data_IF_098656366959
#
_entry.id   IF_098656366959
#
_cell.length_a   1.000
_cell.length_b   1.000
_cell.length_c   1.000
_cell.angle_alpha   90.00
_cell.angle_beta   90.00
_cell.angle_gamma   90.00
#
_symmetry.space_group_name_H-M   'P 1'
#
loop_
_entity.id
_entity.type
_entity.pdbx_description
1 polymer ?
#
# COMPACT_ATOMS: atom_id res chain seq x y z
N UNK A 1 26.38 18.91 -15.56
CA UNK A 1 25.15 19.07 -14.27
C UNK A 1 24.34 17.64 -14.56
N UNK A 2 24.27 17.28 -13.85
CA UNK A 2 23.15 15.69 -13.79
C UNK A 2 22.00 16.37 -14.48
N UNK A 3 21.60 15.76 -14.92
CA UNK A 3 19.85 15.69 -15.80
C UNK A 3 19.27 15.29 -14.51
N UNK A 4 18.10 16.23 -14.18
CA UNK A 4 17.53 16.17 -12.83
C UNK A 4 16.93 15.13 -13.17
N UNK A 5 16.52 14.08 -12.31
CA UNK A 5 15.80 12.40 -12.40
C UNK A 5 14.67 12.99 -12.61
N UNK A 6 14.30 12.45 -14.06
CA UNK A 6 12.65 13.35 -14.06
C UNK A 6 11.66 12.79 -13.47
N UNK A 7 11.08 13.15 -12.61
CA UNK A 7 10.36 12.34 -11.82
C UNK A 7 8.82 12.01 -11.95
N UNK A 8 8.66 11.09 -12.69
CA UNK A 8 6.98 10.68 -13.52
C UNK A 8 5.66 11.18 -12.40
N UNK A 9 4.99 12.38 -12.82
CA UNK A 9 4.34 12.51 -11.95
C UNK A 9 3.23 11.92 -11.52
N UNK A 10 2.43 10.95 -12.30
CA UNK A 10 1.65 10.29 -12.33
C UNK A 10 2.38 9.36 -11.22
N UNK A 11 3.25 8.57 -11.47
CA UNK A 11 4.20 7.58 -9.98
C UNK A 11 4.09 7.93 -8.92
N UNK A 12 4.23 9.39 -9.02
CA UNK A 12 4.26 10.21 -7.58
C UNK A 12 3.04 10.51 -7.41
N UNK A 13 1.99 10.56 -7.98
CA UNK A 13 0.18 10.55 -7.21
C UNK A 13 0.12 9.21 -6.71
N UNK A 14 0.35 8.28 -7.78
CA UNK A 14 -0.25 7.01 -7.41
C UNK A 14 0.51 6.63 -6.12
N UNK A 15 1.86 6.85 -5.60
CA UNK A 15 2.61 6.42 -4.44
C UNK A 15 1.87 6.94 -3.41
N UNK A 16 1.65 8.60 -3.59
CA UNK A 16 0.90 9.57 -2.24
C UNK A 16 -0.52 8.95 -2.11
N UNK A 17 -1.15 8.48 -3.65
CA UNK A 17 -2.67 7.78 -2.68
C UNK A 17 -2.53 6.44 -2.12
N UNK A 18 -1.46 6.07 -2.31
CA UNK A 18 -1.93 4.24 -1.83
C UNK A 18 -0.72 4.79 -0.34
N UNK A 19 0.01 5.39 0.13
CA UNK A 19 0.55 6.28 0.88
C UNK A 19 -0.78 6.54 2.34
N UNK A 20 -1.74 7.35 1.53
CA UNK A 20 -2.91 8.15 2.24
C UNK A 20 -3.51 7.60 2.39
N UNK A 21 -3.85 6.10 1.84
CA UNK A 21 -4.91 4.60 2.22
C UNK A 21 -4.53 4.24 3.52
N UNK A 22 -2.80 4.13 3.67
CA UNK A 22 -2.53 3.43 4.92
C UNK A 22 -3.28 3.22 5.99
N UNK A 23 -3.66 2.33 6.43
CA UNK A 23 -4.42 2.18 8.02
C UNK A 23 -6.09 2.59 7.93
N UNK A 24 -6.68 3.06 6.52
CA UNK A 24 -8.02 3.14 6.08
C UNK A 24 -8.40 1.75 5.36
N UNK A 25 -7.95 0.89 5.33
CA UNK A 25 -8.15 -0.57 4.63
C UNK A 25 -10.21 -0.59 5.12
N UNK A 26 -10.41 -0.12 5.60
CA UNK A 26 -12.46 -0.68 5.94
C UNK A 26 -12.86 0.42 5.96
N UNK A 27 -12.46 1.92 6.17
CA UNK A 27 -13.19 3.21 6.23
C UNK A 27 -13.02 4.28 4.91
N UNK A 28 -12.14 3.73 4.22
CA UNK A 28 -11.61 4.84 3.18
C UNK A 28 -11.65 6.34 3.31
N UNK A 29 -11.23 6.53 2.19
CA UNK A 29 -11.62 8.03 2.19
C UNK A 29 -12.48 8.25 0.30
N UNK A 30 -12.94 9.12 0.35
CA UNK A 30 -13.47 9.91 -0.74
C UNK A 30 -12.49 10.86 -1.56
N UNK A 31 -12.83 10.43 -3.22
CA UNK A 31 -11.39 11.01 -3.85
C UNK A 31 -11.40 13.06 -3.76
N UNK A 32 -12.03 13.31 -2.54
CA UNK A 32 -11.99 14.91 -2.70
C UNK A 32 -10.90 14.98 -1.11
N UNK A 33 -10.95 14.35 -0.19
CA UNK A 33 -9.88 13.80 1.07
C UNK A 33 -8.57 13.62 0.24
N UNK A 34 -8.87 12.50 -0.62
CA UNK A 34 -7.23 11.83 -1.33
C UNK A 34 -6.65 13.09 -1.96
N UNK A 35 -7.56 13.72 -3.13
CA UNK A 35 -7.11 14.98 -3.19
C UNK A 35 -6.71 16.48 -2.48
N UNK A 36 -7.54 16.43 -1.59
CA UNK A 36 -6.58 17.21 -0.65
C UNK A 36 -5.03 16.68 0.25
N UNK A 37 -5.23 15.23 0.52
CA UNK A 37 -4.38 15.09 1.21
C UNK A 37 -2.91 14.64 -0.01
N UNK A 38 -3.21 14.54 -1.14
CA UNK A 38 -2.06 14.43 -1.94
C UNK A 38 -1.82 15.11 -2.48
N UNK A 39 -2.62 16.32 -2.39
CA UNK A 39 -2.15 17.90 -3.69
C UNK A 39 -2.13 17.26 -4.76
N UNK A 40 -2.97 16.44 -5.02
CA UNK A 40 -3.68 15.93 -6.38
C UNK A 40 -4.64 16.37 -6.87
N UNK A 41 -4.39 17.03 -8.19
CA UNK A 41 -6.07 17.52 -8.94
C UNK A 41 -7.29 16.65 -8.77
N UNK A 42 -8.28 16.55 -8.77
CA UNK A 42 -9.53 16.18 -8.78
C UNK A 42 -9.74 15.56 -10.13
N UNK A 43 -9.41 16.60 -11.17
CA UNK A 43 -9.41 15.44 -12.90
C UNK A 43 -7.97 15.17 -13.14
N UNK A 44 -7.36 14.71 -11.92
CA UNK A 44 -6.59 13.46 -11.94
C UNK A 44 -6.66 11.86 -11.38
N UNK A 45 -7.54 12.81 -10.09
CA UNK A 45 -8.25 11.52 -9.38
C UNK A 45 -8.75 10.59 -9.68
N UNK A 46 -9.65 10.60 -10.91
CA UNK A 46 -10.70 9.78 -11.46
C UNK A 46 -9.66 8.87 -12.05
N UNK A 47 -9.00 9.52 -12.85
CA UNK A 47 -7.87 8.09 -13.71
C UNK A 47 -7.10 7.02 -13.15
N UNK A 48 -6.55 8.21 -11.84
CA UNK A 48 -5.71 7.16 -11.33
C UNK A 48 -6.57 6.11 -9.92
N UNK A 49 -7.45 6.72 -9.65
CA UNK A 49 -8.31 5.60 -8.76
C UNK A 49 -8.90 4.85 -9.60
N UNK A 50 -9.68 4.38 -10.90
CA UNK A 50 -9.87 3.82 -12.24
C UNK A 50 -8.80 2.58 -12.07
N UNK A 51 -7.84 3.42 -13.12
CA UNK A 51 -6.63 2.67 -12.95
C UNK A 51 -6.01 1.62 -12.10
N UNK A 52 -6.06 1.85 -10.78
CA UNK A 52 -5.90 1.07 -9.28
C UNK A 52 -6.60 0.34 -8.78
N UNK A 53 -8.08 0.56 -9.36
CA UNK A 53 -9.20 -0.39 -9.20
C UNK A 53 -9.11 -1.76 -10.29
N UNK A 54 -8.83 -1.01 -11.47
CA UNK A 54 -8.37 -2.12 -12.12
C UNK A 54 -7.10 -2.90 -12.33
N UNK A 55 -6.32 -2.56 -11.66
CA UNK A 55 -4.57 -3.25 -11.27
C UNK A 55 -5.13 -3.54 -9.86
N UNK A 56 -6.78 -3.95 -9.30
CA UNK A 56 -6.55 -4.35 -8.10
C UNK A 56 -6.14 -4.12 -7.14
N UNK A 57 -5.73 -3.32 -6.62
CA UNK A 57 -4.78 -2.45 -5.83
C UNK A 57 -5.43 -1.49 -4.70
N UNK A 58 -6.74 -1.04 -5.28
CA UNK A 58 -7.96 -0.48 -4.61
C UNK A 58 -9.30 -0.69 -4.79
N UNK A 59 -10.24 -0.78 -3.66
CA UNK A 59 -11.57 -0.99 -3.84
C UNK A 59 -12.37 0.06 -3.56
N UNK A 60 -13.78 -0.35 -3.69
CA UNK A 60 -14.64 0.53 -3.49
C UNK A 60 -15.13 0.21 -2.37
N UNK A 61 -15.72 0.99 -1.23
CA UNK A 61 -15.86 0.63 0.23
C UNK A 61 -17.10 2.02 -0.16
N UNK A 62 -18.59 0.80 0.53
CA UNK A 62 -19.47 1.67 0.56
C UNK A 62 -19.88 1.38 1.82
N UNK A 63 -20.10 2.81 2.43
CA UNK A 63 -20.46 3.10 4.00
C UNK A 63 -22.22 2.77 4.11
N UNK A 64 -22.40 2.09 5.32
CA UNK A 64 -23.72 1.70 5.84
C UNK A 64 -24.47 2.41 6.16
N UNK A 65 -24.32 3.64 6.34
CA UNK A 65 -25.14 5.02 6.83
C UNK A 65 -25.02 5.76 6.17
N UNK A 66 -26.34 6.15 5.63
CA UNK A 66 -26.88 7.03 4.73
C UNK A 66 -25.99 8.09 3.74
N UNK A 67 -25.02 7.78 3.63
CA UNK A 67 -23.92 8.74 3.00
C UNK A 67 -23.93 7.52 1.56
N UNK A 68 -24.02 8.40 0.48
CA UNK A 68 -24.19 8.09 -0.70
C UNK A 68 -22.59 7.77 -1.32
N UNK A 69 -22.23 8.64 -0.31
CA UNK A 69 -20.14 8.85 -1.00
C UNK A 69 -19.37 8.00 -1.36
N UNK A 70 -19.06 7.42 -2.32
CA UNK A 70 -18.15 6.54 -2.86
C UNK A 70 -16.43 7.01 -1.99
N UNK A 71 -16.25 6.05 -1.23
CA UNK A 71 -15.18 5.76 -0.80
C UNK A 71 -13.75 5.09 -1.09
N UNK A 72 -12.95 4.81 -1.35
CA UNK A 72 -12.01 4.26 -1.74
C UNK A 72 -10.76 3.51 -0.66
N UNK A 73 -10.30 2.13 -0.45
CA UNK A 73 -9.58 1.97 0.23
C UNK A 73 -8.82 1.06 -0.39
N UNK A 74 -7.68 0.52 0.29
CA UNK A 74 -6.73 -0.43 0.01
C UNK A 74 -7.50 -2.14 -0.34
N UNK A 75 -7.34 -2.84 -1.82
CA UNK A 75 -7.55 -3.84 -1.49
C UNK A 75 -7.45 -5.32 -1.64
N UNK A 76 -7.99 -6.03 -1.20
CA UNK A 76 -7.69 -7.65 -0.38
C UNK A 76 -6.09 -8.21 -1.43
N UNK A 77 -6.27 -7.53 -2.45
CA UNK A 77 -5.06 -8.02 -2.97
C UNK A 77 -3.69 -7.14 -2.84
N UNK A 78 -3.67 -5.72 -2.42
CA UNK A 78 -2.75 -5.21 -1.81
C UNK A 78 -2.57 -5.41 -0.46
N UNK A 79 -3.64 -5.56 0.32
CA UNK A 79 -2.85 -6.71 1.14
C UNK A 79 -2.17 -8.00 1.64
N UNK A 80 -2.76 -8.88 0.51
CA UNK A 80 -1.81 -10.40 0.12
C UNK A 80 -0.18 -9.81 -0.38
N UNK A 81 0.01 -8.68 -1.24
CA UNK A 81 1.36 -8.16 -1.47
C UNK A 81 2.24 -8.11 -0.24
N UNK A 82 1.40 -6.99 0.68
CA UNK A 82 2.17 -6.94 2.16
C UNK A 82 2.42 -7.89 3.00
N UNK A 83 1.86 -8.52 2.73
CA UNK A 83 1.72 -10.13 3.57
C UNK A 83 2.48 -11.04 2.94
N UNK A 84 3.01 -11.58 1.81
CA UNK A 84 4.02 -11.77 1.17
C UNK A 84 5.39 -11.41 1.45
N UNK A 85 5.54 -10.11 1.38
CA UNK A 85 6.41 -9.52 2.15
C UNK A 85 7.08 -9.84 3.36
N UNK A 86 5.99 -9.32 4.30
CA UNK A 86 6.22 -10.01 5.76
C UNK A 86 6.53 -11.32 6.21
N UNK A 87 5.94 -12.54 5.25
CA UNK A 87 6.40 -13.66 5.44
C UNK A 87 8.02 -14.36 5.12
N UNK A 88 8.42 -13.26 3.94
CA UNK A 88 9.80 -13.25 3.71
C UNK A 88 10.34 -12.83 4.43
N UNK A 89 10.40 -12.01 5.48
CA UNK A 89 11.08 -11.62 6.75
C UNK A 89 11.21 -12.91 7.19
N UNK A 90 9.92 -13.24 7.62
CA UNK A 90 10.14 -14.43 8.81
C UNK A 90 10.73 -15.54 8.81
N UNK A 91 10.56 -15.95 7.38
CA UNK A 91 11.24 -17.18 6.98
C UNK A 91 13.04 -16.92 7.13
N UNK A 92 13.39 -15.77 7.28
CA UNK A 92 14.71 -15.40 7.17
C UNK A 92 15.30 -15.56 8.44
N UNK A 93 14.32 -14.94 9.64
CA UNK A 93 14.28 -14.72 10.97
C UNK A 93 14.91 -16.57 11.72
N UNK A 94 13.50 -17.07 10.58
CA UNK A 94 13.53 -18.21 11.37
C UNK A 94 14.98 -18.86 10.70
N UNK A 95 14.97 -19.02 9.59
CA UNK A 95 16.68 -19.34 9.32
C UNK A 95 17.71 -18.66 10.20
N UNK A 96 17.74 -17.74 10.41
CA UNK A 96 18.88 -17.33 11.17
C UNK A 96 19.02 -17.93 12.54
N UNK A 97 17.78 -17.90 13.24
CA UNK A 97 17.13 -18.56 14.83
C UNK A 97 18.17 -19.82 14.82
N UNK A 98 17.91 -20.84 13.85
CA UNK A 98 18.08 -21.92 13.55
C UNK A 98 19.59 -22.06 13.45
N UNK A 99 20.21 -21.18 12.83
CA UNK A 99 21.42 -21.54 12.73
C UNK A 99 22.48 -20.53 14.04
N UNK A 100 21.79 -19.89 14.77
CA UNK A 100 21.85 -19.39 15.81
C UNK A 100 21.77 -20.85 16.73
N UNK A 101 20.98 -21.78 16.83
CA UNK A 101 20.52 -22.56 17.87
C UNK A 101 21.86 -23.75 17.26
N UNK A 102 22.16 -24.01 16.63
CA UNK A 102 23.22 -24.94 16.17
C UNK A 102 24.56 -24.47 15.82
N UNK A 103 24.82 -23.24 16.59
CA UNK A 103 26.09 -22.92 16.87
C UNK A 103 26.34 -23.19 18.13
N UNK A 104 25.30 -22.60 19.11
CA UNK A 104 25.33 -22.75 20.18
C UNK A 104 25.53 -24.34 20.92
N UNK A 105 24.71 -25.05 20.16
CA UNK A 105 24.91 -27.09 20.55
C UNK A 105 26.01 -27.69 20.14
N UNK A 106 26.77 -26.59 18.79
CA UNK A 106 27.93 -26.86 18.59
C UNK A 106 29.17 -26.79 19.50
N UNK A 107 28.97 -25.19 20.29
CA UNK A 107 29.91 -24.96 20.96
C UNK A 107 29.91 -25.24 22.66
N UNK A 108 28.47 -25.82 22.91
CA UNK A 108 28.53 -26.88 23.87
C UNK A 108 29.41 -28.05 24.27
N UNK A 109 29.72 -28.64 23.17
CA UNK A 109 30.29 -29.96 22.83
C UNK A 109 32.10 -29.82 23.14
#
# INVERSE_FOLDING_TARGET
MAKPLGKSPTAWRVARILKALSGRTNTGMTAGELAEATGTPNTRMAEILDALIEEGLLVEVFTTSGEKTQRYAHSMEMLQIAYKCIREDKLIQQRLEQKQKTLLEGAAR
#
